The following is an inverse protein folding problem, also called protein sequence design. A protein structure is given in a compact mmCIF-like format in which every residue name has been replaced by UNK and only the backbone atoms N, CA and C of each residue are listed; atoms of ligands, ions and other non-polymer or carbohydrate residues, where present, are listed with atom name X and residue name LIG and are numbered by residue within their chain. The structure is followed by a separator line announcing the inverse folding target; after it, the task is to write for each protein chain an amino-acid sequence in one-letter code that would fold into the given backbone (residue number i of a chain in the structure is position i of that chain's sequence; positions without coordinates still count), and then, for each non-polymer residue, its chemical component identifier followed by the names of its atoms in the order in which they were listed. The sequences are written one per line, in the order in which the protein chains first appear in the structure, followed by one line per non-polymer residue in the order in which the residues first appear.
data_IF_234993346750
#
_entry.id   IF_234993346750
#
_cell.length_a   1.000
_cell.length_b   1.000
_cell.length_c   1.000
_cell.angle_alpha   90.00
_cell.angle_beta   90.00
_cell.angle_gamma   90.00
#
_symmetry.space_group_name_H-M   'P 1'
#
loop_
_entity.id
_entity.type
_entity.pdbx_description
1 polymer ?
#
# COMPACT_ATOMS: atom_id res chain seq x y z
N UNK A 1 42.35 17.76 -55.71
CA UNK A 1 42.01 17.81 -54.22
C UNK A 1 40.42 18.02 -54.21
N UNK A 2 40.06 16.78 -53.89
CA UNK A 2 38.07 16.65 -53.75
C UNK A 2 38.41 15.32 -52.58
N UNK A 3 37.59 15.91 -51.22
CA UNK A 3 37.23 14.33 -50.90
C UNK A 3 37.58 14.32 -49.45
N UNK A 4 37.12 15.42 -48.08
CA UNK A 4 37.21 15.12 -46.66
C UNK A 4 36.02 15.72 -46.05
N UNK A 5 34.62 16.35 -47.00
CA UNK A 5 33.47 16.67 -46.03
C UNK A 5 32.21 15.74 -45.94
N UNK A 6 32.15 14.48 -46.72
CA UNK A 6 30.75 13.50 -46.33
C UNK A 6 30.99 12.75 -45.17
N UNK A 7 32.06 12.87 -44.45
CA UNK A 7 31.81 11.58 -43.35
C UNK A 7 31.54 12.16 -41.81
N UNK A 8 31.04 13.42 -41.70
CA UNK A 8 30.74 14.03 -40.19
C UNK A 8 29.51 13.65 -40.32
N UNK A 9 28.62 13.79 -41.16
CA UNK A 9 27.17 14.11 -41.11
C UNK A 9 26.09 12.61 -40.38
N UNK A 10 27.09 11.14 -41.26
CA UNK A 10 26.26 10.28 -40.61
C UNK A 10 26.72 9.57 -39.16
N UNK A 11 27.67 10.47 -38.61
CA UNK A 11 28.16 10.00 -37.07
C UNK A 11 27.28 10.77 -36.21
N UNK A 12 26.26 11.91 -36.67
CA UNK A 12 25.41 12.61 -35.79
C UNK A 12 23.75 11.81 -35.24
N UNK A 13 23.77 10.96 -36.92
CA UNK A 13 22.01 10.84 -36.99
C UNK A 13 22.16 9.09 -36.23
N UNK A 14 23.27 8.55 -36.10
CA UNK A 14 23.03 7.52 -35.51
C UNK A 14 23.38 7.46 -33.91
N UNK A 15 23.85 8.59 -33.37
CA UNK A 15 23.65 8.76 -31.92
C UNK A 15 22.78 9.67 -31.35
N UNK A 16 21.63 9.62 -32.20
CA UNK A 16 20.40 10.12 -31.57
C UNK A 16 19.39 9.12 -31.90
N UNK A 17 20.09 8.15 -32.45
CA UNK A 17 18.81 6.72 -32.75
C UNK A 17 18.99 5.85 -31.72
N UNK A 18 20.15 6.29 -31.05
CA UNK A 18 20.55 4.69 -30.48
C UNK A 18 19.96 5.00 -28.63
N UNK A 19 19.58 6.76 -28.82
CA UNK A 19 19.41 7.40 -27.32
C UNK A 19 17.68 7.32 -27.15
N UNK A 20 16.63 6.67 -28.43
CA UNK A 20 15.00 5.91 -28.35
C UNK A 20 15.42 5.08 -28.58
N UNK A 21 16.32 4.12 -27.94
CA UNK A 21 16.13 2.62 -28.12
C UNK A 21 16.37 2.04 -26.78
N UNK A 22 16.86 2.86 -25.87
CA UNK A 22 16.57 2.44 -24.67
C UNK A 22 15.45 2.27 -23.71
N UNK A 23 14.39 3.03 -24.00
CA UNK A 23 13.68 3.42 -22.98
C UNK A 23 12.59 2.35 -23.16
N UNK A 24 12.45 1.60 -23.64
CA UNK A 24 11.71 0.52 -24.12
C UNK A 24 11.29 -1.18 -22.82
N UNK A 25 12.48 -0.64 -22.04
CA UNK A 25 12.17 -1.77 -20.90
C UNK A 25 11.79 -1.60 -19.93
N UNK A 26 10.70 -2.49 -19.39
CA UNK A 26 9.63 -1.85 -18.23
C UNK A 26 8.48 -1.43 -19.07
N UNK A 27 7.35 -2.30 -19.32
CA UNK A 27 6.20 -3.17 -18.98
C UNK A 27 5.03 -1.72 -19.24
N UNK A 28 5.05 -0.59 -19.02
CA UNK A 28 3.97 0.36 -19.29
C UNK A 28 4.08 1.32 -20.12
N UNK A 29 4.04 1.36 -21.42
CA UNK A 29 4.17 2.43 -22.03
C UNK A 29 3.53 3.51 -22.84
N UNK A 30 2.24 3.37 -22.11
CA UNK A 30 1.07 4.36 -22.91
C UNK A 30 0.27 4.23 -20.58
N UNK A 31 -0.52 5.60 -20.93
CA UNK A 31 -1.62 6.23 -20.01
C UNK A 31 -2.33 4.65 -20.05
N UNK A 32 -3.34 4.14 -21.20
CA UNK A 32 -3.97 3.10 -21.44
C UNK A 32 -3.38 1.84 -20.42
N UNK A 33 -2.21 1.65 -20.55
CA UNK A 33 -1.08 0.09 -19.70
C UNK A 33 -1.53 0.79 -18.66
N UNK A 34 -1.32 1.49 -17.96
CA UNK A 34 -0.98 2.25 -16.47
C UNK A 34 -2.63 2.07 -15.62
N UNK A 35 -3.44 2.34 -16.66
CA UNK A 35 -5.01 2.58 -15.91
C UNK A 35 -5.13 1.12 -15.82
N UNK A 36 -4.71 0.14 -16.90
CA UNK A 36 -5.36 -1.15 -16.91
C UNK A 36 -4.59 -1.65 -15.71
N UNK A 37 -3.42 -1.46 -15.77
CA UNK A 37 -2.38 -2.14 -14.35
C UNK A 37 -3.25 -1.93 -12.99
N UNK A 38 -3.19 -0.26 -12.86
CA UNK A 38 -4.18 0.30 -11.52
C UNK A 38 -5.66 -0.43 -11.55
N UNK A 39 -6.62 -0.81 -12.37
CA UNK A 39 -7.54 -1.26 -12.33
C UNK A 39 -7.66 -3.14 -11.76
N UNK A 40 -6.45 -3.60 -12.26
CA UNK A 40 -6.02 -5.10 -11.87
C UNK A 40 -5.34 -4.64 -10.15
N UNK A 41 -5.73 -3.79 -9.71
CA UNK A 41 -4.74 -3.78 -8.30
C UNK A 41 -6.14 -4.26 -7.04
N UNK A 42 -6.00 -5.14 -6.46
CA UNK A 42 -7.02 -5.33 -4.96
C UNK A 42 -7.01 -3.89 -4.63
N UNK A 43 -7.97 -3.70 -4.09
CA UNK A 43 -8.68 -2.60 -3.10
C UNK A 43 -7.87 -1.98 -2.17
N UNK A 44 -6.92 -2.68 -1.44
CA UNK A 44 -6.28 -1.83 -0.82
C UNK A 44 -4.81 -1.83 -1.64
N UNK A 45 -4.37 -2.24 -2.43
CA UNK A 45 -3.21 -1.86 -3.51
C UNK A 45 -3.48 -0.61 -3.90
N UNK A 46 -4.73 -0.79 -4.65
CA UNK A 46 -4.98 0.76 -5.49
C UNK A 46 -5.06 1.92 -4.14
N UNK A 47 -5.51 1.71 -2.98
CA UNK A 47 -5.59 3.03 -2.13
C UNK A 47 -4.21 3.42 -1.50
N UNK A 48 -3.66 2.17 -1.83
CA UNK A 48 -1.99 2.98 -1.04
C UNK A 48 -1.16 3.65 -2.31
N UNK A 49 -1.84 3.49 -3.87
CA UNK A 49 -1.43 4.22 -4.75
C UNK A 49 -1.47 5.77 -4.93
N UNK A 50 -3.22 5.40 -4.79
CA UNK A 50 -4.04 6.93 -4.66
C UNK A 50 -3.37 7.79 -3.02
N UNK A 51 -2.89 7.14 -1.98
CA UNK A 51 -2.41 7.92 -1.09
C UNK A 51 -1.21 8.40 -1.42
N UNK A 52 -0.05 7.59 -1.47
CA UNK A 52 1.04 7.93 -2.12
C UNK A 52 1.15 8.75 -2.78
N UNK A 53 0.21 9.22 -4.14
CA UNK A 53 -0.25 10.42 -5.07
C UNK A 53 -0.14 11.79 -4.19
N UNK A 54 -0.44 11.45 -3.46
CA UNK A 54 -0.96 13.10 -2.62
C UNK A 54 -0.12 13.20 -1.47
N UNK A 55 1.30 12.63 -1.53
CA UNK A 55 2.41 13.18 -0.88
C UNK A 55 3.44 14.58 -1.50
N UNK A 56 3.53 15.30 -0.97
CA UNK A 56 4.30 16.51 -1.75
C UNK A 56 5.44 16.21 -1.75
N UNK A 57 6.57 14.85 -1.65
CA UNK A 57 7.67 14.60 -2.34
C UNK A 57 7.05 13.36 -2.65
N UNK A 58 6.73 12.57 -3.49
CA UNK A 58 7.60 11.04 -3.66
C UNK A 58 8.73 10.57 -3.41
N UNK A 59 8.95 9.86 -2.31
CA UNK A 59 9.86 9.53 -2.02
C UNK A 59 10.58 8.84 -3.02
N UNK A 60 11.70 8.58 -3.40
CA UNK A 60 12.37 8.61 -4.47
C UNK A 60 12.90 6.98 -4.07
N UNK A 61 12.56 6.58 -2.62
CA UNK A 61 12.93 5.82 -2.06
C UNK A 61 12.47 4.14 -2.74
N UNK A 62 10.82 4.29 -3.51
CA UNK A 62 11.02 3.15 -3.85
C UNK A 62 11.63 2.05 -5.10
N UNK A 63 13.11 3.09 -5.78
CA UNK A 63 14.04 2.76 -6.90
C UNK A 63 14.85 1.88 -6.52
N UNK A 64 14.81 1.67 -5.63
CA UNK A 64 16.24 0.59 -5.08
C UNK A 64 16.06 -0.71 -4.67
N UNK A 65 14.78 -0.98 -4.18
CA UNK A 65 14.47 -2.28 -4.14
C UNK A 65 13.55 -3.58 -5.46
N UNK A 66 14.04 -4.09 -5.75
CA UNK A 66 12.69 -5.59 -6.24
C UNK A 66 11.96 -5.48 -5.65
N UNK A 67 10.42 -4.34 -6.01
CA UNK A 67 9.55 -4.63 -5.29
C UNK A 67 8.58 -5.44 -5.53
N UNK A 68 8.05 -6.48 -4.41
CA UNK A 68 7.36 -7.39 -4.97
C UNK A 68 6.20 -6.53 -5.13
N UNK A 69 5.80 -5.50 -4.80
CA UNK A 69 4.56 -5.19 -4.81
C UNK A 69 3.78 -4.79 -5.50
N UNK A 70 2.89 -5.03 -6.22
CA UNK A 70 1.60 -4.39 -7.28
C UNK A 70 1.83 -2.80 -7.56
N UNK A 71 1.52 -2.09 -6.57
CA UNK A 71 1.71 -0.83 -5.70
C UNK A 71 2.72 -0.50 -6.71
N UNK A 72 4.69 -0.33 -5.77
CA UNK A 72 5.30 -0.16 -6.10
C UNK A 72 5.29 0.25 -7.75
N UNK A 73 5.23 -1.12 -8.43
CA UNK A 73 5.11 -1.78 -9.72
C UNK A 73 4.41 -0.42 -10.54
N UNK A 74 3.00 -0.24 -9.42
CA UNK A 74 2.03 0.62 -10.88
C UNK A 74 2.71 2.46 -10.29
N UNK A 75 3.14 2.66 -8.90
CA UNK A 75 3.96 3.77 -8.92
C UNK A 75 4.59 4.46 -10.05
N UNK A 76 5.81 3.71 -10.11
CA UNK A 76 6.91 3.80 -11.03
C UNK A 76 6.41 3.69 -12.57
N UNK A 77 5.31 3.18 -12.95
CA UNK A 77 4.42 2.92 -14.08
C UNK A 77 3.90 4.42 -14.30
N UNK A 78 3.45 4.83 -13.09
CA UNK A 78 2.90 6.28 -13.20
C UNK A 78 3.80 7.45 -13.38
N UNK A 79 5.13 7.17 -13.05
CA UNK A 79 6.35 8.27 -12.73
C UNK A 79 6.59 8.23 -14.29
N UNK A 80 6.91 7.10 -14.82
CA UNK A 80 7.34 7.05 -16.22
C UNK A 80 6.59 7.60 -17.19
N UNK A 81 5.12 8.01 -17.13
CA UNK A 81 4.07 8.54 -18.03
C UNK A 81 4.84 9.74 -18.62
N UNK A 82 4.56 10.26 -19.46
CA UNK A 82 4.50 11.82 -20.52
C UNK A 82 4.05 12.68 -19.48
N UNK A 83 4.56 13.37 -19.10
CA UNK A 83 4.32 14.45 -17.98
C UNK A 83 2.65 15.04 -18.12
N UNK A 84 1.53 15.20 -19.21
CA UNK A 84 0.47 16.05 -19.11
C UNK A 84 -0.70 14.25 -18.40
N UNK A 85 -0.04 13.17 -19.57
CA UNK A 85 -0.48 11.61 -18.65
C UNK A 85 -0.43 11.73 -16.99
N UNK A 86 0.57 11.79 -16.35
CA UNK A 86 1.17 11.50 -15.69
C UNK A 86 0.28 12.19 -14.28
N UNK A 87 0.28 13.69 -14.72
CA UNK A 87 -0.25 15.16 -14.15
C UNK A 87 -2.29 14.42 -13.85
N UNK A 88 -2.34 14.08 -15.14
CA UNK A 88 -3.70 13.54 -15.32
C UNK A 88 -3.99 12.50 -14.80
N UNK A 89 -3.38 10.99 -14.19
CA UNK A 89 -3.61 10.05 -13.40
C UNK A 89 -3.30 10.28 -12.16
N UNK A 90 -2.31 11.30 -11.43
CA UNK A 90 -2.60 12.10 -10.45
C UNK A 90 -3.41 12.68 -9.94
N UNK A 91 -4.06 13.76 -10.89
CA UNK A 91 -4.87 14.25 -10.07
C UNK A 91 -6.29 13.00 -9.73
N UNK A 92 -6.45 12.58 -10.50
CA UNK A 92 -7.60 11.42 -10.65
C UNK A 92 -7.44 10.48 -9.01
N UNK A 93 -6.15 10.04 -8.75
CA UNK A 93 -6.07 9.63 -7.90
C UNK A 93 -5.87 10.16 -6.41
N UNK A 94 -5.46 11.69 -6.65
CA UNK A 94 -6.08 12.58 -6.11
C UNK A 94 -7.64 13.17 -5.13
N UNK A 95 -8.24 12.31 -5.73
CA UNK A 95 -9.50 12.77 -5.77
C UNK A 95 -10.04 13.96 -6.02
N UNK A 96 -9.43 14.41 -6.93
CA UNK A 96 -9.89 15.51 -7.91
C UNK A 96 -10.97 15.10 -9.13
N UNK A 97 -11.25 13.53 -9.15
CA UNK A 97 -12.36 13.78 -10.47
C UNK A 97 -11.43 12.60 -11.81
N UNK A 98 -12.07 12.26 -12.55
CA UNK A 98 -11.99 11.66 -13.92
C UNK A 98 -11.80 12.63 -15.52
N UNK A 99 -11.96 14.12 -14.97
CA UNK A 99 -11.83 14.86 -16.41
C UNK A 99 -10.89 14.83 -16.99
N UNK A 100 -9.96 14.94 -16.28
CA UNK A 100 -8.19 15.03 -17.02
C UNK A 100 -8.10 13.77 -17.40
N UNK A 101 -8.37 12.86 -16.98
CA UNK A 101 -8.27 11.83 -17.48
C UNK A 101 -8.85 11.48 -18.88
N UNK A 102 -10.14 11.98 -19.17
CA UNK A 102 -11.31 12.09 -20.59
C UNK A 102 -10.56 12.79 -21.14
N UNK A 103 -10.03 14.06 -20.73
CA UNK A 103 -9.23 14.91 -21.76
C UNK A 103 -7.78 14.51 -22.33
N UNK A 104 -7.35 13.68 -21.73
CA UNK A 104 -6.21 12.99 -22.23
C UNK A 104 -6.81 11.39 -23.19
N UNK A 105 -7.89 11.61 -23.81
CA UNK A 105 -8.83 10.70 -24.33
C UNK A 105 -9.33 8.89 -23.61
N UNK A 106 -8.81 9.12 -22.67
CA UNK A 106 -9.19 8.03 -21.57
C UNK A 106 -10.64 7.70 -21.34
N UNK A 107 -11.24 6.30 -21.44
CA UNK A 107 -13.34 6.30 -21.44
C UNK A 107 -13.31 5.77 -19.79
N UNK A 108 -14.17 5.56 -19.49
CA UNK A 108 -14.85 4.84 -18.33
C UNK A 108 -14.26 3.70 -18.29
N UNK A 109 -14.45 2.93 -19.01
CA UNK A 109 -13.91 1.11 -19.44
C UNK A 109 -12.59 1.20 -19.08
N UNK A 110 -11.77 1.72 -19.78
CA UNK A 110 -9.86 1.84 -19.56
C UNK A 110 -10.12 2.30 -17.90
N UNK A 111 -10.58 3.36 -17.36
CA UNK A 111 -10.51 3.54 -16.04
C UNK A 111 -10.64 2.99 -15.04
N UNK A 112 -12.04 2.14 -15.59
CA UNK A 112 -12.88 0.83 -14.65
C UNK A 112 -14.01 1.62 -13.93
N UNK A 113 -14.25 0.80 -12.86
CA UNK A 113 -15.49 1.07 -11.90
C UNK A 113 -15.27 2.32 -10.73
N UNK A 114 -15.93 2.90 -10.53
CA UNK A 114 -15.76 4.28 -9.60
C UNK A 114 -14.80 3.17 -8.00
N UNK A 115 -14.34 3.93 -7.48
CA UNK A 115 -13.15 3.43 -6.43
C UNK A 115 -13.59 3.97 -5.71
N UNK A 116 -13.61 3.97 -4.04
CA UNK A 116 -13.60 4.47 -2.86
C UNK A 116 -11.82 4.28 -3.12
N UNK A 117 -11.22 5.10 -2.17
CA UNK A 117 -12.32 6.64 -1.63
C UNK A 117 -12.05 7.81 -2.91
N UNK A 118 -11.10 7.45 -3.89
CA UNK A 118 -10.49 8.86 -5.26
C UNK A 118 -11.74 8.88 -5.70
N UNK A 119 -13.10 8.00 -6.06
CA UNK A 119 -14.11 8.79 -7.10
C UNK A 119 -15.35 8.83 -6.53
N UNK A 120 -15.30 8.80 -5.02
CA UNK A 120 -16.26 8.89 -3.84
C UNK A 120 -16.97 10.28 -3.68
N UNK A 121 -15.22 11.29 -3.18
CA UNK A 121 -15.20 12.35 -2.73
C UNK A 121 -15.58 13.66 -3.67
N UNK A 122 -15.51 13.30 -5.02
CA UNK A 122 -15.62 14.36 -5.99
C UNK A 122 -14.58 15.55 -6.06
N UNK A 123 -15.05 16.82 -7.32
CA UNK A 123 -14.15 17.48 -6.91
C UNK A 123 -14.02 18.74 -5.93
N UNK A 124 -14.84 18.14 -4.60
CA UNK A 124 -14.82 19.07 -3.20
C UNK A 124 -13.51 18.91 -2.58
N UNK A 125 -12.83 19.11 -3.46
CA UNK A 125 -11.01 18.94 -3.11
C UNK A 125 -11.04 17.90 -1.90
N UNK A 126 -9.33 17.90 -1.24
CA UNK A 126 -9.22 17.34 -0.14
C UNK A 126 -9.74 17.14 0.88
N UNK A 127 -10.71 16.75 2.05
CA UNK A 127 -11.33 17.38 2.89
C UNK A 127 -10.36 17.16 4.26
N UNK A 128 -10.16 18.90 4.06
CA UNK A 128 -9.07 19.56 5.16
C UNK A 128 -9.14 18.60 6.21
N UNK A 129 -10.53 17.98 6.93
CA UNK A 129 -10.51 17.26 8.20
C UNK A 129 -9.39 16.01 7.75
N UNK A 130 -9.51 15.46 6.74
CA UNK A 130 -8.42 14.01 6.58
C UNK A 130 -7.39 14.39 6.41
N UNK A 131 -7.19 15.56 5.38
CA UNK A 131 -5.44 16.07 5.74
C UNK A 131 -5.06 16.37 7.18
N UNK A 132 -5.59 16.63 8.27
CA UNK A 132 -5.02 17.59 9.43
C UNK A 132 -5.11 16.07 10.00
N UNK A 133 -5.99 14.86 9.87
CA UNK A 133 -5.85 13.85 10.46
C UNK A 133 -4.60 12.96 10.12
N UNK A 134 -4.21 13.60 8.72
CA UNK A 134 -2.90 13.06 7.71
C UNK A 134 -1.78 13.57 8.53
N UNK A 135 -2.11 14.56 9.04
CA UNK A 135 -0.95 15.38 9.68
C UNK A 135 -0.27 15.16 11.16
N UNK A 136 -1.67 14.48 11.75
CA UNK A 136 -1.39 13.76 13.21
C UNK A 136 -0.69 12.80 13.41
N UNK A 137 -1.11 11.80 12.11
CA UNK A 137 -1.13 10.23 12.07
C UNK A 137 0.47 10.35 11.05
N UNK A 138 1.69 9.55 11.22
CA UNK A 138 2.53 9.21 10.46
C UNK A 138 2.47 7.81 10.13
N UNK A 139 2.37 7.11 8.75
CA UNK A 139 2.25 5.82 8.00
C UNK A 139 3.73 5.50 8.15
N UNK A 140 3.77 4.54 8.65
CA UNK A 140 5.04 3.87 8.64
C UNK A 140 5.07 2.97 7.05
N UNK A 141 6.11 2.83 6.33
CA UNK A 141 6.05 1.89 5.69
C UNK A 141 6.45 0.22 6.11
N UNK A 142 5.90 -0.28 5.50
CA UNK A 142 6.07 -1.90 5.38
C UNK A 142 7.82 -2.49 5.14
N UNK A 143 7.95 -2.73 6.23
CA UNK A 143 9.46 -2.51 5.89
C UNK A 143 10.14 -3.91 5.94
N UNK A 144 9.05 -5.20 5.40
CA UNK A 144 9.35 -6.29 4.83
C UNK A 144 8.72 -7.11 3.42
N UNK A 145 9.23 -8.54 3.12
CA UNK A 145 8.18 -9.02 2.08
C UNK A 145 7.32 -9.28 2.94
N UNK A 146 6.34 -8.52 2.21
CA UNK A 146 4.51 -9.65 2.45
C UNK A 146 4.53 -10.90 3.11
N UNK A 147 5.64 -11.52 2.06
CA UNK A 147 5.76 -13.48 1.75
C UNK A 147 6.13 -13.73 3.21
N UNK A 148 6.93 -12.76 4.12
CA UNK A 148 7.34 -13.27 5.65
C UNK A 148 7.03 -12.27 6.06
N UNK A 149 5.56 -12.14 6.32
CA UNK A 149 4.54 -12.32 7.15
C UNK A 149 4.17 -13.52 8.02
N UNK A 150 4.80 -14.44 7.51
CA UNK A 150 4.24 -15.82 7.73
C UNK A 150 5.08 -15.77 9.56
N UNK A 151 4.59 -16.25 10.58
CA UNK A 151 5.21 -17.23 11.50
C UNK A 151 6.17 -17.67 10.51
N UNK A 152 7.58 -17.98 11.89
CA UNK A 152 9.02 -18.64 11.15
C UNK A 152 8.45 -20.46 10.76
N UNK A 153 6.88 -20.35 11.21
CA UNK A 153 6.04 -21.52 11.02
C UNK A 153 5.25 -21.63 10.04
N UNK A 154 5.66 -22.11 8.45
CA UNK A 154 4.94 -22.72 7.32
C UNK A 154 3.64 -23.18 7.53
N UNK A 155 3.21 -23.61 9.03
CA UNK A 155 2.03 -23.98 9.43
C UNK A 155 0.82 -23.15 9.53
N UNK A 156 1.52 -22.26 9.79
CA UNK A 156 0.45 -21.24 9.80
C UNK A 156 0.55 -20.11 9.31
N UNK A 157 1.39 -19.70 8.05
CA UNK A 157 1.61 -18.92 6.95
C UNK A 157 0.61 -19.78 5.60
N UNK A 158 0.13 -21.01 5.66
CA UNK A 158 -0.65 -22.16 5.16
C UNK A 158 -1.99 -21.62 5.23
N UNK A 159 -2.04 -21.17 6.21
CA UNK A 159 -3.68 -20.79 7.17
C UNK A 159 -4.32 -19.96 7.01
N UNK A 160 -3.86 -18.84 7.39
CA UNK A 160 -3.94 -17.49 7.30
C UNK A 160 -3.12 -16.49 6.41
N UNK A 161 -4.14 -15.74 5.26
CA UNK A 161 -3.05 -15.05 4.20
C UNK A 161 -3.26 -13.41 4.19
N UNK A 162 -2.04 -12.60 4.41
CA UNK A 162 -2.48 -11.32 4.64
C UNK A 162 -2.44 -10.77 3.34
N UNK A 163 -3.64 -9.94 3.36
CA UNK A 163 -4.33 -9.57 1.62
C UNK A 163 -3.77 -7.97 1.84
N UNK A 164 -3.17 -7.30 3.07
CA UNK A 164 -2.67 -6.04 2.96
C UNK A 164 -3.26 -5.58 4.05
N UNK A 165 -2.53 -4.36 4.24
CA UNK A 165 -2.26 -3.08 5.80
C UNK A 165 -1.83 -2.50 5.83
N UNK A 166 -2.36 -1.12 7.01
CA UNK A 166 -1.34 -0.20 6.80
C UNK A 166 -1.26 -0.31 8.42
N UNK A 167 -0.01 -0.09 8.94
CA UNK A 167 -0.05 1.28 10.12
C UNK A 167 0.56 2.34 10.19
N UNK A 168 -0.04 3.49 11.02
CA UNK A 168 0.23 4.33 11.17
C UNK A 168 0.08 4.62 12.96
N UNK A 169 1.24 5.65 13.09
CA UNK A 169 1.39 5.88 14.44
C UNK A 169 1.20 7.42 14.55
N UNK A 170 0.51 8.15 15.86
CA UNK A 170 0.33 9.20 16.15
C UNK A 170 2.02 9.87 16.01
N UNK A 171 2.25 11.41 15.59
CA UNK A 171 3.63 11.72 15.34
C UNK A 171 3.97 12.02 17.00
N UNK A 172 3.45 11.80 17.98
CA UNK A 172 3.74 12.22 19.06
C UNK A 172 4.11 10.60 19.80
N UNK A 173 3.99 9.66 19.02
CA UNK A 173 4.22 8.49 19.45
C UNK A 173 2.92 7.78 20.45
N UNK A 174 1.71 8.59 20.84
CA UNK A 174 0.78 8.77 21.85
C UNK A 174 -0.09 7.35 21.69
N UNK A 175 -0.34 7.28 20.54
CA UNK A 175 -1.03 6.42 19.52
C UNK A 175 -0.35 5.52 18.53
N UNK A 176 -1.07 4.22 18.37
CA UNK A 176 -0.87 3.60 16.99
C UNK A 176 -2.33 3.26 16.65
N UNK A 177 -2.48 2.86 15.10
CA UNK A 177 -3.59 2.32 14.83
C UNK A 177 -2.84 1.43 13.27
N UNK A 178 -3.51 -0.09 13.78
CA UNK A 178 -2.96 -0.82 12.51
C UNK A 178 -4.37 -1.67 12.02
N UNK A 179 -4.73 -1.39 11.19
CA UNK A 179 -5.09 -2.02 9.82
C UNK A 179 -5.01 -3.62 9.08
N UNK A 180 -5.60 -4.62 9.51
CA UNK A 180 -5.39 -5.41 8.79
C UNK A 180 -6.66 -6.22 8.00
N UNK A 181 -6.41 -6.41 6.61
CA UNK A 181 -6.82 -7.62 5.46
C UNK A 181 -6.27 -8.66 5.73
N UNK A 182 -7.47 -10.18 5.71
CA UNK A 182 -6.32 -11.23 5.75
C UNK A 182 -7.54 -11.99 4.78
N UNK A 183 -7.50 -13.05 4.97
CA UNK A 183 -8.03 -14.29 4.45
C UNK A 183 -7.51 -15.68 5.22
N UNK A 184 -8.79 -16.43 5.80
CA UNK A 184 -8.49 -17.73 6.50
C UNK A 184 -8.25 -18.72 5.19
N UNK A 185 -7.30 -19.51 5.14
CA UNK A 185 -6.90 -20.57 4.04
C UNK A 185 -7.47 -21.86 4.92
N UNK A 186 -7.76 -22.10 6.02
CA UNK A 186 -8.01 -23.21 6.61
C UNK A 186 -9.07 -23.42 6.27
N UNK A 187 -9.29 -25.14 6.45
CA UNK A 187 -10.48 -25.82 6.53
C UNK A 187 -11.45 -25.20 7.07
N UNK A 188 -11.47 -25.11 8.50
CA UNK A 188 -12.09 -24.69 10.05
C UNK A 188 -12.45 -23.01 9.88
N UNK A 189 -13.47 -22.80 10.42
CA UNK A 189 -13.86 -21.53 10.85
C UNK A 189 -12.52 -20.60 11.88
N UNK A 190 -11.75 -20.13 11.70
CA UNK A 190 -10.69 -18.96 12.64
C UNK A 190 -11.98 -18.16 13.84
N UNK A 191 -12.08 -18.57 14.80
CA UNK A 191 -12.25 -17.53 16.03
C UNK A 191 -11.61 -16.74 16.68
N UNK A 192 -10.49 -16.71 16.61
CA UNK A 192 -9.30 -15.69 17.02
C UNK A 192 -7.84 -15.54 16.00
N UNK A 193 -7.29 -14.75 15.89
CA UNK A 193 -6.53 -14.46 15.33
C UNK A 193 -5.43 -13.44 15.95
N UNK A 194 -4.45 -14.06 16.46
CA UNK A 194 -2.98 -13.55 17.14
C UNK A 194 -2.17 -12.65 16.18
N UNK A 195 -1.98 -11.08 15.93
CA UNK A 195 -1.22 -10.96 15.19
C UNK A 195 -0.09 -9.86 15.95
N UNK A 196 1.40 -10.05 15.76
CA UNK A 196 2.25 -9.46 16.37
C UNK A 196 2.84 -8.39 15.50
N UNK A 197 2.96 -6.91 15.68
CA UNK A 197 3.62 -5.94 15.00
C UNK A 197 4.87 -5.35 15.45
N UNK A 198 6.16 -5.53 14.53
CA UNK A 198 7.25 -5.13 14.71
C UNK A 198 7.90 -3.87 14.58
N UNK A 199 7.85 -2.82 15.37
CA UNK A 199 8.63 -1.79 14.83
C UNK A 199 9.97 -1.10 15.02
N UNK A 200 10.69 -0.37 13.59
CA UNK A 200 11.62 -0.61 13.63
C UNK A 200 12.26 0.62 13.60
N UNK A 201 13.34 1.07 13.61
CA UNK A 201 14.31 2.35 13.70
C UNK A 201 14.86 2.42 12.12
N UNK A 202 15.32 3.81 11.44
CA UNK A 202 15.77 4.04 10.54
C UNK A 202 16.70 3.08 10.10
N UNK A 203 17.53 2.79 10.86
CA UNK A 203 19.29 1.87 11.00
C UNK A 203 18.01 0.21 11.17
N UNK A 204 17.43 -0.08 11.01
CA UNK A 204 16.63 -1.48 10.82
C UNK A 204 16.41 -2.00 12.18
N UNK A 205 17.05 -1.21 13.38
CA UNK A 205 17.03 -2.11 14.86
C UNK A 205 15.69 -1.98 15.09
N UNK A 206 15.24 -3.14 15.57
CA UNK A 206 13.37 -3.43 16.60
C UNK A 206 13.67 -2.62 17.36
N UNK A 207 12.35 -1.67 17.86
CA UNK A 207 12.48 -0.79 18.69
C UNK A 207 11.50 -1.26 19.69
N UNK A 208 10.19 -1.94 19.48
CA UNK A 208 9.30 -2.67 20.15
C UNK A 208 7.97 -3.67 19.07
N UNK A 209 7.62 -4.25 20.06
CA UNK A 209 6.36 -4.97 19.52
C UNK A 209 5.04 -4.98 20.25
N UNK A 210 4.40 -5.11 19.33
CA UNK A 210 2.81 -5.38 19.84
C UNK A 210 2.04 -6.28 19.09
N UNK A 211 1.39 -7.28 20.07
CA UNK A 211 0.34 -7.51 20.05
C UNK A 211 -1.23 -7.74 19.76
N UNK A 212 -2.12 -7.70 18.91
CA UNK A 212 -2.64 -7.31 18.80
C UNK A 212 -3.80 -9.27 18.92
N UNK A 213 -5.35 -9.36 19.43
CA UNK A 213 -5.95 -10.64 19.04
C UNK A 213 -7.41 -9.79 18.44
N UNK A 214 -7.22 -10.56 17.16
CA UNK A 214 -9.01 -10.30 16.48
C UNK A 214 -9.66 -11.37 16.71
N UNK A 215 -10.34 -11.30 17.19
CA UNK A 215 -11.84 -12.00 17.54
C UNK A 215 -12.94 -11.85 17.19
N UNK A 216 -13.41 -13.19 16.38
CA UNK A 216 -14.64 -13.30 15.45
C UNK A 216 -15.20 -14.16 15.22
N UNK A 217 -15.73 -14.30 13.42
CA UNK A 217 -15.58 -15.60 13.09
C UNK A 217 -15.69 -15.54 11.43
N UNK A 218 -14.16 -16.22 11.29
CA UNK A 218 -13.97 -15.81 10.33
C UNK A 218 -13.87 -17.27 9.01
N UNK A 219 -14.93 -17.40 8.03
CA UNK A 219 -14.80 -18.95 7.71
C UNK A 219 -14.00 -18.64 6.63
N UNK A 220 -13.40 -19.93 6.22
CA UNK A 220 -13.23 -20.60 5.06
C UNK A 220 -12.69 -19.67 3.94
N UNK A 221 -11.48 -19.32 3.21
CA UNK A 221 -11.47 -18.81 1.79
C UNK A 221 -12.77 -17.56 1.46
N UNK A 222 -13.09 -16.76 2.49
CA UNK A 222 -14.13 -15.24 2.59
C UNK A 222 -12.67 -14.41 3.13
N UNK A 223 -11.91 -13.30 2.14
CA UNK A 223 -11.74 -12.04 2.31
C UNK A 223 -12.31 -11.54 3.34
N UNK A 224 -11.44 -11.08 4.61
CA UNK A 224 -12.14 -10.08 6.08
C UNK A 224 -11.29 -8.68 5.19
N UNK A 225 -11.72 -7.23 5.10
CA UNK A 225 -11.35 -6.65 4.40
C UNK A 225 -11.51 -5.70 5.55
N UNK A 226 -10.24 -4.85 5.90
CA UNK A 226 -10.36 -3.72 6.54
C UNK A 226 -10.25 -2.52 6.14
N UNK A 227 -10.81 -1.16 6.83
CA UNK A 227 -10.67 0.24 6.26
C UNK A 227 -8.64 -0.17 5.41
N UNK A 228 -8.39 0.83 4.35
CA UNK A 228 -7.21 1.16 3.50
C UNK A 228 -6.05 2.18 4.11
N UNK A 229 -7.07 2.71 4.99
CA UNK A 229 -5.94 4.00 5.18
C UNK A 229 -6.90 4.94 6.36
N UNK A 230 -5.79 5.26 7.16
CA UNK A 230 -6.49 5.86 8.19
C UNK A 230 -7.24 6.87 7.95
N UNK A 231 -7.25 7.63 6.88
CA UNK A 231 -8.01 8.86 6.36
C UNK A 231 -10.01 8.26 6.46
N UNK A 232 -9.64 7.05 5.91
CA UNK A 232 -10.91 6.23 5.57
C UNK A 232 -11.33 5.68 7.23
N UNK A 233 -10.84 5.18 7.89
CA UNK A 233 -10.67 5.18 9.41
C UNK A 233 -11.38 6.19 10.04
N UNK A 234 -10.76 7.25 10.32
CA UNK A 234 -11.13 8.34 10.62
C UNK A 234 -12.15 9.12 10.45
N UNK A 235 -12.93 8.68 9.02
CA UNK A 235 -14.13 9.09 8.72
C UNK A 235 -14.89 8.28 8.45
N UNK A 236 -16.11 7.46 8.72
CA UNK A 236 -16.85 6.16 8.72
C UNK A 236 -17.88 6.93 8.25
N UNK A 237 -18.17 8.11 7.87
CA UNK A 237 -19.72 8.69 7.74
C UNK A 237 -20.11 8.98 6.10
N UNK A 238 -19.24 7.85 5.17
CA UNK A 238 -19.82 7.32 3.60
C UNK A 238 -20.55 6.68 3.65
N UNK A 239 -21.24 5.82 4.63
CA UNK A 239 -22.17 4.44 4.66
C UNK A 239 -21.26 3.63 4.37
N UNK A 240 -19.68 3.48 5.44
CA UNK A 240 -19.13 2.32 4.96
C UNK A 240 -19.41 1.41 6.47
N UNK A 241 -19.70 0.41 5.88
CA UNK A 241 -20.00 -0.87 6.98
C UNK A 241 -18.95 -0.54 8.30
N UNK A 242 -19.47 -0.59 9.30
CA UNK A 242 -19.09 -0.58 10.90
C UNK A 242 -17.55 -1.78 10.63
N UNK A 243 -18.26 -3.31 10.18
CA UNK A 243 -17.73 -4.36 9.69
C UNK A 243 -16.20 -3.60 9.26
N UNK A 244 -15.88 -2.77 8.66
CA UNK A 244 -14.68 -2.73 7.68
C UNK A 244 -13.45 -1.57 8.67
N UNK A 245 -14.13 -1.16 10.36
CA UNK A 245 -13.23 -0.81 10.80
C UNK A 245 -13.21 -1.86 11.88
N UNK A 246 -13.72 -2.83 12.16
CA UNK A 246 -13.66 -4.10 12.74
C UNK A 246 -12.34 -4.39 12.71
N UNK A 247 -11.64 -4.40 11.55
CA UNK A 247 -10.48 -5.18 10.92
C UNK A 247 -9.50 -3.76 11.19
N UNK A 248 -9.66 -3.23 11.88
CA UNK A 248 -8.51 -2.14 12.55
C UNK A 248 -8.37 -1.94 14.23
N UNK A 249 -7.39 -1.61 14.95
CA UNK A 249 -6.80 -2.12 15.99
C UNK A 249 -6.53 -0.57 16.39
N UNK A 250 -7.04 0.23 17.51
CA UNK A 250 -5.75 1.20 18.08
C UNK A 250 -5.77 1.34 19.08
N UNK A 251 -4.15 1.31 19.59
CA UNK A 251 -4.15 1.94 21.01
C UNK A 251 -3.45 2.92 21.35
N UNK A 252 -3.92 3.39 22.22
CA UNK A 252 -3.38 4.80 22.54
C UNK A 252 -2.37 4.40 23.98
N UNK A 253 -1.04 4.77 23.88
CA UNK A 253 -0.18 4.25 24.96
C UNK A 253 -0.29 5.81 25.78
N UNK A 254 -0.81 5.13 26.68
CA UNK A 254 -0.88 6.15 28.28
C UNK A 254 0.42 7.48 28.40
N UNK A 255 2.06 6.97 28.23
CA UNK A 255 2.57 7.91 27.68
C UNK A 255 3.01 7.32 26.40
N UNK A 256 3.60 8.78 26.13
CA UNK A 256 4.31 8.75 24.43
C UNK A 256 5.33 7.52 24.56
N UNK A 257 5.04 6.75 23.54
CA UNK A 257 6.06 5.93 23.20
C UNK A 257 7.12 5.97 22.66
N UNK A 258 8.81 6.44 22.96
CA UNK A 258 9.69 7.08 22.26
C UNK A 258 10.14 5.82 21.11
N UNK A 259 9.68 4.91 21.72
CA UNK A 259 10.13 3.78 20.63
C UNK A 259 9.15 3.88 19.22
N UNK A 260 7.92 4.00 19.67
CA UNK A 260 6.62 4.34 18.52
C UNK A 260 7.25 5.25 17.77
N UNK A 261 7.50 6.75 18.46
CA UNK A 261 7.90 8.13 17.49
C UNK A 261 8.73 8.18 16.84
N UNK A 262 9.70 7.40 17.20
CA UNK A 262 10.64 6.98 16.66
C UNK A 262 11.01 5.91 15.36
N UNK A 263 9.67 5.31 14.91
CA UNK A 263 9.69 4.16 14.29
C UNK A 263 9.56 4.64 13.12
N UNK A 264 10.92 4.17 12.00
CA UNK A 264 10.44 4.09 10.26
C UNK A 264 9.84 3.48 9.59
N UNK A 265 8.93 2.32 10.11
CA UNK A 265 8.64 0.76 9.35
C UNK A 265 8.18 0.19 10.07
N UNK A 266 7.53 -0.35 10.09
CA UNK A 266 6.84 -1.92 10.44
C UNK A 266 6.87 -2.88 9.81
N UNK A 267 6.84 -4.43 10.56
CA UNK A 267 6.52 -5.69 10.15
C UNK A 267 5.60 -6.35 10.88
N UNK A 268 4.80 -7.08 10.16
CA UNK A 268 3.32 -7.87 10.42
C UNK A 268 3.43 -9.46 10.66
N UNK A 269 3.03 -10.08 11.93
CA UNK A 269 3.59 -11.46 11.80
C UNK A 269 2.17 -11.94 12.81
N UNK A 270 1.51 -13.39 12.41
CA UNK A 270 0.44 -14.43 12.57
C UNK A 270 1.54 -14.89 13.78
N UNK A 271 1.49 -14.40 15.00
CA UNK A 271 1.26 -15.00 16.03
C UNK A 271 0.55 -16.33 16.53
N UNK A 272 -0.88 -16.55 16.22
CA UNK A 272 -1.51 -17.65 16.49
C UNK A 272 -2.87 -17.52 16.17
N UNK A 273 -3.29 -18.79 15.26
CA UNK A 273 -4.77 -18.93 15.15
C UNK A 273 -5.52 -19.98 15.82
N UNK A 274 -7.13 -19.33 16.93
CA UNK A 274 -7.83 -20.60 17.02
C UNK A 274 -8.68 -20.99 16.06
N UNK A 275 -9.35 -22.11 16.45
CA UNK A 275 -10.47 -21.93 15.53
C UNK A 275 -11.61 -22.50 15.85
N UNK A 276 -12.68 -22.73 15.74
CA UNK A 276 -14.18 -23.14 16.03
C UNK A 276 -14.07 -24.93 16.53
N UNK A 277 -13.42 -25.71 16.04
CA UNK A 277 -12.85 -26.91 17.07
C UNK A 277 -12.48 -26.97 18.26
N UNK A 278 -11.45 -25.75 18.33
CA UNK A 278 -10.71 -25.69 19.84
C UNK A 278 -9.12 -25.62 19.07
N UNK A 279 -9.02 -26.66 18.08
CA UNK A 279 -7.64 -26.26 17.72
C UNK A 279 -6.84 -25.19 17.55
N UNK A 280 -5.53 -24.92 17.97
CA UNK A 280 -4.59 -23.73 18.26
C UNK A 280 -3.64 -23.69 17.80
N UNK A 281 -3.10 -23.07 16.61
CA UNK A 281 -2.12 -23.12 16.13
C UNK A 281 -1.15 -21.81 16.35
N UNK A 282 -0.05 -21.76 17.48
CA UNK A 282 0.70 -20.65 17.56
C UNK A 282 1.90 -20.72 17.32
N UNK A 283 2.98 -19.47 17.45
CA UNK A 283 4.52 -19.66 17.90
C UNK A 283 4.39 -19.65 18.99
N UNK A 284 4.84 -21.08 19.54
CA UNK A 284 5.19 -21.36 21.16
C UNK A 284 5.82 -20.18 21.76
N UNK A 285 5.10 -19.89 22.57
CA UNK A 285 5.33 -18.81 23.35
C UNK A 285 6.84 -18.49 23.33
N UNK A 286 7.14 -17.34 22.23
CA UNK A 286 8.41 -16.21 22.58
C UNK A 286 9.19 -15.63 23.92
N UNK A 287 9.68 -16.80 24.26
CA UNK A 287 10.75 -16.70 25.26
C UNK A 287 11.50 -15.75 24.89
N UNK A 288 10.78 -14.62 25.79
CA UNK A 288 11.74 -13.52 25.85
C UNK A 288 12.75 -13.48 26.63
N UNK A 289 14.29 -13.65 26.36
CA UNK A 289 15.63 -14.05 26.37
C UNK A 289 16.08 -12.26 26.18
#
# INVERSE_FOLDING_TARGET
MRGRHARRAVAIAVVLLIGAAGARAEGFATLHDVLGGLRQLPGIAFTNVAEWSGRPAAPAESAAGTAPFAEVRAERAILALPAPDREATLWWLQSRGRKRLHERGATNAEIGPARYPVDLFGERGPNTRLARAMHEWRRLPYGGDMRSVGARDPEITNRVRVLGGFAVVARDGGAELHCLSFRNLAANTATSIRWRFDFFGADGTQLTSITDERRGSFAPNIDIISVPNVATYNNPGLGMPHALTEGCRRNDTRNESTALARAASFAVSIAGVTYDDGTTIGLSAFSTR
#
